data_IF_830971620544
#
_entry.id   IF_830971620544
#
_cell.length_a   1.000
_cell.length_b   1.000
_cell.length_c   1.000
_cell.angle_alpha   90.00
_cell.angle_beta   90.00
_cell.angle_gamma   90.00
#
_symmetry.space_group_name_H-M   'P 1'
#
loop_
_entity.id
_entity.type
_entity.pdbx_description
1 polymer ?
#
# COMPACT_ATOMS: atom_id res chain seq x y z
N UNK A 1 -32.55 -36.44 -27.57
CA UNK A 1 -31.48 -37.30 -27.91
C UNK A 1 -30.24 -37.55 -27.68
N UNK A 2 -29.92 -38.58 -28.01
CA UNK A 2 -28.73 -39.16 -27.32
C UNK A 2 -27.22 -38.62 -27.78
N UNK A 3 -26.64 -37.37 -27.17
CA UNK A 3 -25.41 -36.86 -27.77
C UNK A 3 -24.64 -38.40 -27.72
N UNK A 4 -23.55 -38.19 -28.50
CA UNK A 4 -22.82 -39.34 -28.58
C UNK A 4 -21.38 -38.93 -27.98
N UNK A 5 -21.00 -40.19 -27.39
CA UNK A 5 -20.08 -39.86 -26.35
C UNK A 5 -18.27 -38.61 -26.50
N UNK A 6 -18.06 -39.26 -28.33
CA UNK A 6 -17.24 -38.21 -28.78
C UNK A 6 -17.16 -37.06 -28.74
N UNK A 7 -18.27 -36.92 -28.75
CA UNK A 7 -18.67 -35.16 -28.77
C UNK A 7 -18.80 -34.59 -27.58
N UNK A 8 -18.81 -35.42 -26.40
CA UNK A 8 -19.56 -34.82 -25.24
C UNK A 8 -17.42 -34.57 -24.54
N UNK A 9 -16.46 -35.37 -25.02
CA UNK A 9 -15.17 -35.52 -24.34
C UNK A 9 -14.85 -34.51 -25.57
N UNK A 10 -15.11 -33.99 -26.46
CA UNK A 10 -14.10 -32.71 -27.28
C UNK A 10 -15.21 -31.66 -26.82
N UNK A 11 -16.14 -31.63 -25.92
CA UNK A 11 -16.85 -30.15 -25.56
C UNK A 11 -16.25 -30.07 -23.75
N UNK A 12 -15.79 -31.25 -23.23
CA UNK A 12 -15.49 -31.13 -22.37
C UNK A 12 -14.00 -30.76 -22.47
N UNK A 13 -13.14 -31.11 -23.42
CA UNK A 13 -11.72 -30.82 -23.32
C UNK A 13 -11.74 -29.59 -24.06
N UNK A 14 -12.76 -28.96 -24.70
CA UNK A 14 -12.68 -27.32 -25.32
C UNK A 14 -13.26 -26.27 -24.09
N UNK A 15 -13.92 -26.73 -23.14
CA UNK A 15 -14.19 -25.87 -22.27
C UNK A 15 -13.17 -25.92 -21.14
N UNK A 16 -12.30 -27.05 -20.86
CA UNK A 16 -11.52 -27.47 -20.02
C UNK A 16 -10.13 -26.08 -20.40
N UNK A 17 -9.76 -25.98 -21.54
CA UNK A 17 -8.46 -25.62 -22.38
C UNK A 17 -9.18 -23.86 -22.21
N UNK A 18 -10.23 -23.49 -22.48
CA UNK A 18 -11.07 -22.13 -22.33
C UNK A 18 -11.04 -21.94 -20.71
N UNK A 19 -11.41 -22.40 -19.87
CA UNK A 19 -11.20 -22.16 -18.38
C UNK A 19 -9.78 -21.80 -18.13
N UNK A 20 -8.35 -22.70 -18.26
CA UNK A 20 -7.31 -22.58 -18.07
C UNK A 20 -6.82 -21.37 -18.76
N UNK A 21 -7.01 -20.80 -19.92
CA UNK A 21 -6.88 -19.65 -20.75
C UNK A 21 -7.38 -18.28 -19.95
N UNK A 22 -8.32 -18.64 -19.33
CA UNK A 22 -8.79 -17.69 -18.71
C UNK A 22 -8.47 -17.13 -16.73
N UNK A 23 -7.55 -18.15 -16.65
CA UNK A 23 -6.42 -18.23 -15.57
C UNK A 23 -5.45 -17.27 -15.51
N UNK A 24 -4.81 -17.46 -16.92
CA UNK A 24 -3.84 -16.65 -17.06
C UNK A 24 -4.20 -14.83 -17.84
N UNK A 25 -5.13 -14.42 -17.78
CA UNK A 25 -5.80 -13.09 -17.66
C UNK A 25 -5.92 -12.47 -16.46
N UNK A 26 -5.98 -12.70 -15.47
CA UNK A 26 -5.83 -12.50 -14.35
C UNK A 26 -4.59 -11.50 -13.73
N UNK A 27 -5.12 -10.00 -12.85
CA UNK A 27 -3.62 -9.25 -12.52
C UNK A 27 -3.10 -10.48 -12.04
N UNK A 28 -1.75 -10.33 -11.82
CA UNK A 28 -1.40 -10.73 -11.42
C UNK A 28 -0.67 -9.84 -10.25
N UNK A 29 -0.77 -9.86 -8.67
CA UNK A 29 -0.26 -8.91 -7.69
C UNK A 29 1.45 -9.34 -7.86
N UNK A 30 1.73 -9.00 -8.87
CA UNK A 30 3.63 -9.12 -8.75
C UNK A 30 3.91 -7.86 -7.19
N UNK A 31 4.53 -8.37 -6.68
CA UNK A 31 4.82 -7.94 -5.64
C UNK A 31 5.90 -7.16 -5.85
N UNK A 32 5.76 -5.69 -5.56
CA UNK A 32 7.06 -5.16 -5.55
C UNK A 32 8.41 -5.45 -5.32
N UNK A 33 9.26 -5.68 -5.92
CA UNK A 33 10.52 -6.05 -5.59
C UNK A 33 11.43 -4.76 -4.73
N UNK A 34 10.98 -4.83 -3.49
CA UNK A 34 11.79 -3.27 -3.10
C UNK A 34 13.21 -3.53 -2.86
N UNK A 35 14.11 -4.75 -3.24
CA UNK A 35 15.23 -4.53 -2.92
C UNK A 35 16.03 -4.16 -4.63
N UNK A 36 15.21 -4.16 -5.21
CA UNK A 36 15.92 -3.56 -6.83
C UNK A 36 15.01 -2.01 -6.78
N UNK A 37 14.75 -1.33 -6.13
CA UNK A 37 14.13 0.35 -5.90
C UNK A 37 15.18 0.66 -5.60
N UNK A 38 15.39 1.92 -5.76
CA UNK A 38 15.99 3.28 -5.48
C UNK A 38 15.87 3.28 -4.12
N UNK A 39 16.67 4.13 -3.18
CA UNK A 39 16.05 4.12 -1.43
C UNK A 39 15.50 5.47 -1.68
N UNK A 40 14.41 5.09 -1.04
CA UNK A 40 13.56 6.45 -0.42
C UNK A 40 13.91 7.05 0.30
N UNK A 41 14.14 8.36 0.39
CA UNK A 41 14.74 9.40 1.47
C UNK A 41 14.07 9.79 2.46
N UNK A 42 14.09 9.37 3.82
CA UNK A 42 13.04 10.24 4.98
C UNK A 42 12.85 11.42 4.57
N UNK A 43 13.91 12.20 4.79
CA UNK A 43 13.80 13.36 5.24
C UNK A 43 13.97 14.50 3.72
N UNK A 44 13.58 13.67 2.87
CA UNK A 44 13.50 14.38 1.37
C UNK A 44 12.10 14.25 0.85
N UNK A 45 11.59 12.80 0.76
CA UNK A 45 10.54 12.12 -0.06
C UNK A 45 9.39 11.87 1.48
N UNK A 46 9.52 11.39 2.50
CA UNK A 46 8.96 10.99 3.40
C UNK A 46 8.23 12.10 4.66
N UNK A 47 9.05 12.56 5.26
CA UNK A 47 8.69 13.56 6.07
C UNK A 47 8.39 15.66 5.75
N UNK A 48 8.25 15.41 4.27
CA UNK A 48 7.22 16.99 3.72
C UNK A 48 5.89 16.00 3.44
N UNK A 49 5.77 14.62 3.15
CA UNK A 49 4.38 14.21 2.77
C UNK A 49 3.37 14.06 4.37
N UNK A 50 4.63 13.73 5.39
CA UNK A 50 3.49 13.32 6.66
C UNK A 50 3.43 14.87 7.59
N UNK A 51 4.54 15.23 6.86
CA UNK A 51 4.32 17.23 7.83
C UNK A 51 3.19 17.97 7.02
N UNK A 52 3.03 17.55 5.47
CA UNK A 52 2.28 18.65 5.18
C UNK A 52 0.47 18.17 5.12
N UNK A 53 0.65 16.82 5.14
CA UNK A 53 -0.74 16.55 4.69
C UNK A 53 -1.39 15.65 5.98
N UNK A 54 -0.51 15.27 7.08
CA UNK A 54 -0.96 14.75 8.25
C UNK A 54 -0.54 15.54 9.93
N UNK A 55 0.43 15.99 9.65
CA UNK A 55 1.06 16.94 10.89
C UNK A 55 0.47 18.36 11.03
N UNK A 56 -0.86 18.47 10.68
CA UNK A 56 -1.32 19.95 10.88
C UNK A 56 -2.28 20.08 11.90
N UNK A 57 -2.21 21.30 12.54
CA UNK A 57 -3.06 22.10 14.02
C UNK A 57 -4.10 20.86 13.87
N UNK A 58 -4.41 20.79 15.02
CA UNK A 58 -5.58 20.02 15.05
C UNK A 58 -5.68 18.46 15.13
N UNK A 59 -5.47 17.70 14.30
CA UNK A 59 -5.20 16.74 13.60
C UNK A 59 -3.63 15.76 13.94
N UNK A 60 -2.47 15.84 13.74
CA UNK A 60 -1.70 15.20 13.83
C UNK A 60 -0.53 15.37 14.43
N UNK A 61 -0.70 16.84 14.97
CA UNK A 61 0.50 17.48 14.98
C UNK A 61 1.63 17.31 16.11
N UNK A 62 2.81 18.46 16.52
CA UNK A 62 2.97 18.03 17.60
C UNK A 62 2.70 17.39 19.30
N UNK A 63 1.24 17.92 19.90
CA UNK A 63 0.77 17.34 20.69
C UNK A 63 0.37 16.13 20.55
N UNK A 64 0.62 15.41 19.17
CA UNK A 64 -0.09 14.17 19.34
C UNK A 64 -1.72 13.67 18.69
N UNK A 65 -2.15 15.33 18.40
CA UNK A 65 -3.58 15.68 18.42
C UNK A 65 -4.61 14.18 18.32
N UNK A 66 -5.37 13.89 17.11
CA UNK A 66 -5.72 12.92 16.86
C UNK A 66 -5.33 12.04 17.37
N UNK A 67 -6.13 10.60 17.36
CA UNK A 67 -5.49 8.97 17.96
C UNK A 67 -4.32 8.83 18.82
N UNK A 68 -3.46 10.44 19.52
CA UNK A 68 -1.81 10.63 20.04
C UNK A 68 -1.26 10.25 19.40
N UNK A 69 -1.17 10.25 17.51
CA UNK A 69 -0.13 10.08 17.00
C UNK A 69 0.35 11.84 16.75
N UNK A 70 2.01 11.44 16.67
CA UNK A 70 2.54 12.67 15.79
C UNK A 70 2.87 13.04 14.89
N UNK A 71 3.33 13.35 14.00
CA UNK A 71 3.52 12.99 12.01
C UNK A 71 4.16 14.69 11.92
N UNK A 72 4.74 15.22 12.49
CA UNK A 72 5.92 16.39 12.79
C UNK A 72 7.09 15.98 13.02
N UNK A 73 7.40 14.79 13.41
CA UNK A 73 8.73 14.12 13.63
C UNK A 73 9.39 12.82 13.18
N UNK A 74 10.19 12.40 12.95
CA UNK A 74 10.52 10.81 12.68
C UNK A 74 10.38 9.66 13.86
N UNK A 75 10.52 10.00 15.08
CA UNK A 75 9.85 9.17 16.24
C UNK A 75 8.49 8.97 16.53
N UNK A 76 7.88 10.39 15.63
CA UNK A 76 5.92 10.51 15.99
C UNK A 76 5.77 9.57 15.08
N UNK A 77 6.15 9.80 13.93
CA UNK A 77 5.80 8.47 12.82
C UNK A 77 6.32 7.39 13.03
N UNK A 78 6.69 6.86 13.41
CA UNK A 78 7.50 5.52 14.04
C UNK A 78 6.45 4.68 14.62
N UNK A 79 5.56 5.40 15.63
CA UNK A 79 4.78 5.21 16.28
C UNK A 79 3.27 4.51 15.62
N UNK A 80 2.99 4.98 14.64
CA UNK A 80 2.25 4.61 13.60
C UNK A 80 2.60 3.56 12.82
N UNK A 81 4.03 2.83 12.45
CA UNK A 81 4.97 2.23 11.28
C UNK A 81 5.35 0.97 12.10
N UNK A 82 5.53 0.07 10.95
CA UNK A 82 5.98 -1.21 11.18
C UNK A 82 7.21 -1.53 10.56
N UNK A 83 8.36 -1.42 10.64
CA UNK A 83 9.24 -1.65 9.17
C UNK A 83 9.33 -2.84 8.86
N UNK A 84 9.37 -2.60 7.32
CA UNK A 84 9.09 -3.86 6.76
C UNK A 84 8.20 -4.40 6.41
N UNK A 85 6.92 -3.82 6.76
CA UNK A 85 5.47 -4.29 6.43
C UNK A 85 4.68 -2.77 6.59
N UNK A 86 4.37 -2.97 5.34
CA UNK A 86 3.34 -1.60 5.13
C UNK A 86 2.08 -2.40 5.27
N UNK A 87 1.89 -3.33 5.68
CA UNK A 87 0.38 -3.79 5.60
C UNK A 87 0.07 -4.04 6.82
N UNK A 88 1.51 -4.17 7.88
CA UNK A 88 1.14 -4.10 9.29
C UNK A 88 0.65 -2.30 9.59
N UNK A 89 1.32 -1.38 9.04
CA UNK A 89 1.72 0.37 9.35
C UNK A 89 0.17 0.62 9.78
N UNK A 90 -0.03 1.10 10.65
CA UNK A 90 -1.46 1.62 10.83
C UNK A 90 -1.85 3.01 10.29
N UNK A 91 -0.72 3.98 10.17
CA UNK A 91 -0.72 4.71 9.22
C UNK A 91 -1.17 4.80 7.52
N UNK A 92 0.11 3.06 6.89
CA UNK A 92 0.18 3.36 5.83
C UNK A 92 -1.89 2.52 5.27
N UNK A 93 -2.03 1.96 6.50
CA UNK A 93 -3.56 1.10 6.46
C UNK A 93 -4.65 2.44 6.22
N UNK A 94 -4.49 3.55 6.82
CA UNK A 94 -5.10 4.71 7.12
C UNK A 94 -5.43 5.49 6.03
N UNK A 95 -4.60 5.37 4.82
CA UNK A 95 -4.41 6.59 3.94
C UNK A 95 -4.52 5.31 2.55
N UNK A 96 -5.03 4.08 2.95
CA UNK A 96 -5.51 3.35 2.09
C UNK A 96 -7.04 2.58 2.09
N UNK A 97 -7.36 3.41 3.20
CA UNK A 97 -8.83 3.39 3.68
C UNK A 97 -9.19 1.44 3.95
N UNK A 98 -7.52 1.15 4.53
CA UNK A 98 -7.98 -0.74 5.27
C UNK A 98 -8.20 -0.92 6.15
N UNK A 99 -9.42 -1.14 6.67
CA UNK A 99 -9.69 -1.37 8.18
C UNK A 99 -9.79 -0.49 9.32
N UNK A 100 -9.89 1.13 8.63
CA UNK A 100 -10.40 2.13 9.05
C UNK A 100 -11.70 3.37 8.64
N UNK A 101 -12.56 3.63 9.64
CA UNK A 101 -14.07 3.97 9.47
C UNK A 101 -13.79 5.31 8.45
N UNK A 102 -12.95 5.67 8.47
CA UNK A 102 -12.30 6.70 7.58
C UNK A 102 -11.23 7.03 6.97
N UNK A 103 -11.01 7.62 5.43
CA UNK A 103 -9.62 7.63 5.07
C UNK A 103 -8.97 8.88 5.58
N UNK A 104 -7.92 8.37 5.49
CA UNK A 104 -6.62 9.63 6.14
C UNK A 104 -6.21 9.97 4.55
N UNK A 105 -5.68 11.20 4.77
CA UNK A 105 -6.33 12.66 5.76
C UNK A 105 -7.87 13.06 5.27
N UNK A 106 -8.60 13.32 6.25
CA UNK A 106 -9.75 13.90 5.66
C UNK A 106 -10.23 14.69 4.42
N UNK A 107 -9.00 15.66 4.29
CA UNK A 107 -9.75 16.59 3.15
C UNK A 107 -9.16 15.88 2.03
N UNK A 108 -8.40 14.37 1.42
CA UNK A 108 -8.61 14.20 0.31
C UNK A 108 -7.59 13.04 0.38
N UNK A 109 -7.45 12.15 -0.44
CA UNK A 109 -6.43 11.34 -0.43
C UNK A 109 -5.21 11.41 -0.90
N UNK A 110 -4.38 11.00 -0.37
CA UNK A 110 -2.71 11.20 -1.11
C UNK A 110 -3.03 10.80 -2.48
N UNK A 111 -1.97 11.40 -3.21
CA UNK A 111 -1.41 11.05 -4.51
C UNK A 111 -1.13 9.66 -4.42
N UNK A 112 -1.59 9.23 -5.68
CA UNK A 112 -0.96 7.63 -6.05
C UNK A 112 0.59 7.29 -5.71
N UNK A 113 1.21 8.56 -6.23
CA UNK A 113 2.97 8.99 -5.99
C UNK A 113 3.27 8.79 -4.81
N UNK A 114 2.87 9.46 -3.42
CA UNK A 114 2.90 9.76 -2.14
C UNK A 114 2.39 8.33 -1.22
N UNK A 115 1.53 7.58 -1.90
CA UNK A 115 1.21 6.36 -1.23
C UNK A 115 2.31 5.25 -1.37
N UNK A 116 2.79 5.43 -2.69
CA UNK A 116 4.23 4.47 -3.07
C UNK A 116 5.19 4.83 -2.82
N UNK A 117 5.79 6.23 -2.67
CA UNK A 117 7.05 6.20 -1.56
C UNK A 117 6.87 6.00 -0.44
N UNK A 118 5.61 6.18 0.31
CA UNK A 118 5.30 5.60 1.75
C UNK A 118 5.62 4.37 2.08
N UNK A 119 4.67 3.43 0.71
CA UNK A 119 4.78 2.05 1.18
C UNK A 119 6.47 1.60 0.84
N UNK A 120 7.21 1.74 -0.31
CA UNK A 120 8.19 1.48 -0.45
C UNK A 120 9.46 1.90 0.29
N UNK A 121 9.43 2.97 1.32
CA UNK A 121 10.32 3.55 2.37
C UNK A 121 9.65 2.84 3.49
N UNK A 122 9.06 1.87 3.64
CA UNK A 122 8.08 1.22 4.92
C UNK A 122 8.89 -0.16 4.53
N UNK A 123 8.49 -0.52 3.70
CA UNK A 123 9.04 -1.99 3.49
C UNK A 123 10.89 -1.89 3.01
N UNK A 124 11.67 -0.91 3.06
CA UNK A 124 13.06 -0.54 2.82
C UNK A 124 13.53 -0.12 4.24
N UNK A 125 12.39 -1.01 5.31
CA UNK A 125 12.59 -0.95 6.82
C UNK A 125 12.44 0.07 7.21
N UNK A 126 12.15 1.64 7.05
CA UNK A 126 11.45 2.77 7.70
C UNK A 126 12.51 3.65 8.33
N UNK A 127 14.04 3.48 7.58
CA UNK A 127 15.11 4.32 8.17
C UNK A 127 14.93 5.88 8.42
N UNK A 128 15.12 6.66 8.78
CA UNK A 128 15.60 8.08 9.20
C UNK A 128 16.59 8.14 8.05
N UNK A 129 16.42 8.47 6.82
CA UNK A 129 17.86 8.66 5.45
C UNK A 129 17.62 10.18 5.26
N UNK A 130 18.86 10.66 5.14
CA UNK A 130 19.18 11.63 4.75
C UNK A 130 20.48 11.50 3.61
N UNK A 131 19.64 12.28 2.36
CA UNK A 131 20.03 11.51 1.08
C UNK A 131 20.36 13.09 0.52
N UNK A 132 21.48 12.87 -0.46
CA UNK A 132 22.13 14.10 -0.93
C UNK A 132 21.40 14.61 -2.34
#
# INVERSE_FOLDING_TARGET
MKMNKTLRISLILVFSASVLALIQTGCRHDGLNVANLDTVCYEKDIAPIFLNSCGTSGCHDSQGGESGYSFTNYPGVMKAISPSDAQKSAAYKAITGKGFTQLMPPAGALTEKERILIRVWIDQGAAQTTCN
#
